data_IF_891978874498
#
_entry.id   IF_891978874498
#
_cell.length_a   1.000
_cell.length_b   1.000
_cell.length_c   1.000
_cell.angle_alpha   90.00
_cell.angle_beta   90.00
_cell.angle_gamma   90.00
#
_symmetry.space_group_name_H-M   'P 1'
#
loop_
_entity.id
_entity.type
_entity.pdbx_description
1 polymer ?
#
# COMPACT_ATOMS: atom_id res chain seq x y z
N UNK A 1 -3.95 -1.80 3.96
CA UNK A 1 -4.34 -0.72 4.11
C UNK A 1 -3.13 0.60 4.09
N UNK A 2 -4.40 1.72 3.50
CA UNK A 2 -3.50 3.44 3.13
C UNK A 2 -4.36 4.29 4.01
N UNK A 3 -3.41 5.03 4.47
CA UNK A 3 -4.56 5.94 4.88
C UNK A 3 -3.30 7.45 4.84
N UNK A 4 -3.99 8.16 5.46
CA UNK A 4 -3.08 9.59 5.30
C UNK A 4 -2.67 10.09 6.92
N UNK A 5 -1.95 10.68 7.60
CA UNK A 5 -1.43 11.91 8.36
C UNK A 5 -1.38 12.90 8.24
N UNK A 6 -1.87 13.85 9.17
CA UNK A 6 -0.83 15.30 8.31
C UNK A 6 0.56 15.53 8.34
N UNK A 7 1.10 14.42 8.51
CA UNK A 7 2.63 14.66 8.26
C UNK A 7 3.05 13.41 7.29
N UNK A 8 2.11 12.51 7.22
CA UNK A 8 2.84 11.41 5.66
C UNK A 8 1.53 10.98 5.79
N UNK A 9 2.07 9.41 4.64
CA UNK A 9 1.18 8.33 4.06
C UNK A 9 1.32 7.48 5.07
N UNK A 10 0.62 6.49 5.65
CA UNK A 10 0.88 5.54 6.58
C UNK A 10 0.37 4.04 5.81
N UNK A 11 0.89 3.27 6.05
CA UNK A 11 0.85 1.67 5.48
C UNK A 11 0.28 0.69 6.47
N UNK A 12 -0.16 -0.80 6.53
CA UNK A 12 -0.06 -1.31 6.68
C UNK A 12 -0.46 -2.42 5.58
N UNK A 13 0.42 -3.32 5.38
CA UNK A 13 0.46 -4.50 4.41
C UNK A 13 0.50 -5.78 5.23
N UNK A 14 -0.36 -6.79 4.92
CA UNK A 14 0.08 -8.47 5.46
C UNK A 14 -0.08 -9.10 4.13
N UNK A 15 1.15 -10.18 4.16
CA UNK A 15 1.81 -11.15 3.68
C UNK A 15 1.40 -12.57 4.36
N UNK A 16 0.45 -12.93 3.78
CA UNK A 16 0.37 -14.84 3.70
C UNK A 16 1.85 -15.23 3.89
N UNK A 17 2.59 -15.69 5.22
CA UNK A 17 3.55 -16.80 4.93
C UNK A 17 4.58 -16.14 5.76
N UNK A 18 5.98 -16.00 5.35
CA UNK A 18 7.30 -15.38 6.52
C UNK A 18 7.03 -14.31 6.51
N UNK A 19 7.03 -13.31 5.71
CA UNK A 19 6.98 -11.89 5.28
C UNK A 19 6.26 -11.17 6.66
N UNK A 20 4.80 -12.26 7.14
CA UNK A 20 4.15 -11.37 7.79
C UNK A 20 3.18 -9.96 8.06
N UNK A 21 3.46 -8.82 8.60
CA UNK A 21 2.72 -7.69 8.40
C UNK A 21 3.77 -6.56 8.53
N UNK A 22 4.05 -5.93 7.29
CA UNK A 22 5.19 -4.43 6.92
C UNK A 22 4.10 -3.45 6.90
N UNK A 23 4.58 -2.15 8.36
CA UNK A 23 3.80 -1.19 8.36
C UNK A 23 4.75 -0.02 8.62
N UNK A 24 4.08 0.77 8.16
CA UNK A 24 5.13 2.56 8.56
C UNK A 24 4.47 3.76 7.51
N UNK A 25 5.29 4.48 7.43
CA UNK A 25 5.33 5.51 6.88
C UNK A 25 6.09 5.45 5.31
N UNK A 26 4.63 5.95 4.14
CA UNK A 26 5.62 5.99 2.81
C UNK A 26 7.05 7.05 2.67
N UNK A 27 7.92 6.89 2.34
CA UNK A 27 9.17 7.08 2.01
C UNK A 27 8.92 8.63 0.69
N UNK A 28 8.95 9.52 0.39
CA UNK A 28 9.09 10.19 -0.58
C UNK A 28 7.72 10.76 -0.94
N UNK A 29 6.88 10.27 -0.42
CA UNK A 29 5.39 10.65 -0.65
C UNK A 29 4.82 11.73 0.21
N UNK A 30 4.56 13.29 -0.54
CA UNK A 30 4.44 13.97 0.66
C UNK A 30 2.60 13.92 1.37
N UNK A 31 2.43 14.03 2.45
CA UNK A 31 1.10 14.11 2.84
C UNK A 31 0.21 14.91 2.36
N UNK A 32 0.54 16.20 1.17
CA UNK A 32 -0.50 16.72 0.03
C UNK A 32 -0.62 16.46 -0.87
N UNK A 33 0.18 14.72 -1.26
CA UNK A 33 0.06 14.01 -2.44
C UNK A 33 -1.27 13.54 -2.64
N UNK A 34 -1.59 13.35 -3.91
CA UNK A 34 -3.22 12.39 -4.13
C UNK A 34 -3.00 11.22 -3.95
N UNK A 35 -4.38 10.57 -3.40
CA UNK A 35 -3.93 8.76 -3.47
C UNK A 35 -3.41 8.10 -4.15
N UNK A 36 -3.94 8.43 -5.60
CA UNK A 36 -3.10 7.52 -6.47
C UNK A 36 -1.10 7.68 -6.64
N UNK A 37 -0.97 8.48 -6.07
CA UNK A 37 0.47 8.61 -5.95
C UNK A 37 1.04 7.90 -4.45
N UNK A 38 -0.38 7.77 -3.55
CA UNK A 38 0.57 7.23 -2.27
C UNK A 38 0.18 5.36 -2.69
N UNK A 39 -0.92 5.81 -3.33
CA UNK A 39 -1.55 3.60 -4.15
C UNK A 39 -0.09 2.87 -4.33
N UNK A 40 0.31 3.87 -5.43
CA UNK A 40 1.31 3.30 -6.62
C UNK A 40 2.38 3.49 -5.81
N UNK A 41 2.95 4.30 -5.35
CA UNK A 41 4.43 4.22 -4.01
C UNK A 41 3.81 3.15 -3.09
N UNK A 42 2.80 2.86 -2.53
CA UNK A 42 2.31 1.44 -1.28
C UNK A 42 2.56 0.18 -2.28
N UNK A 43 2.11 -0.06 -3.30
CA UNK A 43 2.19 -1.13 -4.31
C UNK A 43 3.91 -1.59 -4.62
N UNK A 44 4.45 -0.28 -5.22
CA UNK A 44 6.34 -0.49 -5.65
C UNK A 44 6.94 -1.13 -4.10
N UNK A 45 6.40 -0.09 -2.67
CA UNK A 45 7.05 -1.30 -1.50
C UNK A 45 6.63 -2.38 -1.41
N UNK A 46 5.33 -2.97 -1.69
CA UNK A 46 4.80 -4.20 -1.36
C UNK A 46 6.04 -5.07 -2.33
N UNK A 47 6.05 -4.79 -3.67
CA UNK A 47 6.54 -5.92 -4.51
C UNK A 47 7.95 -5.57 -4.00
N UNK A 48 8.49 -5.21 -3.83
CA UNK A 48 10.27 -5.24 -3.05
C UNK A 48 10.24 -5.54 -2.08
N UNK A 49 9.13 -5.55 -0.67
CA UNK A 49 9.05 -6.11 0.07
C UNK A 49 8.94 -7.72 -0.07
N UNK A 50 8.00 -8.30 -0.85
CA UNK A 50 7.41 -9.40 -1.23
C UNK A 50 8.81 -10.14 -2.43
N UNK A 51 9.90 -9.00 -2.74
CA UNK A 51 10.74 -9.70 -3.88
C UNK A 51 9.90 -10.43 -4.72
N UNK A 52 8.81 -9.69 -5.26
CA UNK A 52 8.08 -10.17 -6.42
C UNK A 52 6.91 -9.33 -7.09
N UNK A 53 6.52 -9.66 -8.46
CA UNK A 53 5.22 -8.51 -9.05
C UNK A 53 3.90 -9.11 -8.07
N UNK A 54 3.32 -7.83 -8.09
CA UNK A 54 1.93 -8.59 -7.58
C UNK A 54 0.93 -7.43 -8.10
N UNK A 55 -0.38 -8.02 -8.18
CA UNK A 55 -1.64 -6.66 -7.76
C UNK A 55 -2.12 -6.69 -7.03
N UNK A 56 -2.81 -4.79 -6.70
CA UNK A 56 -3.23 -4.35 -5.79
C UNK A 56 -4.47 -4.01 -6.22
N UNK A 57 -5.58 -3.99 -5.74
CA UNK A 57 -7.04 -4.01 -6.08
C UNK A 57 -7.55 -2.77 -4.61
N UNK A 58 -7.48 -1.44 -5.03
CA UNK A 58 -7.68 -0.69 -4.62
C UNK A 58 -9.10 -0.21 -3.90
N UNK A 59 -9.56 -0.11 -2.84
CA UNK A 59 -11.20 -0.10 -2.49
C UNK A 59 -10.96 1.39 -1.74
N UNK A 60 -11.90 2.44 -1.72
CA UNK A 60 -12.06 3.35 -0.45
C UNK A 60 -12.54 3.40 0.32
N UNK A 61 -12.06 3.10 1.79
CA UNK A 61 -12.90 3.07 3.16
C UNK A 61 -13.94 3.97 3.17
N UNK A 62 -14.88 3.60 4.27
CA UNK A 62 -16.06 4.79 4.31
C UNK A 62 -15.31 5.80 5.43
N UNK A 63 -13.87 5.61 5.91
CA UNK A 63 -13.33 6.84 6.53
C UNK A 63 -12.35 7.92 5.32
N UNK A 64 -12.70 9.10 5.45
CA UNK A 64 -11.80 10.14 4.49
C UNK A 64 -10.09 9.62 4.61
N UNK A 65 -9.82 9.87 3.14
CA UNK A 65 -8.46 9.42 3.25
C UNK A 65 -7.99 7.80 3.75
N UNK A 66 -8.89 6.94 3.73
CA UNK A 66 -8.27 5.58 3.99
C UNK A 66 -8.79 4.82 2.45
N UNK A 67 -8.00 4.15 2.39
CA UNK A 67 -8.27 2.95 1.74
C UNK A 67 -7.65 1.38 2.09
N UNK A 68 -8.46 0.58 1.55
CA UNK A 68 -8.38 -1.33 1.19
C UNK A 68 -7.67 -1.39 0.61
N UNK A 69 -6.44 -2.49 0.09
CA UNK A 69 -5.92 -2.73 -1.22
C UNK A 69 -5.83 -4.31 -1.20
N UNK A 70 -6.54 -5.51 -1.66
CA UNK A 70 -6.40 -6.62 -1.75
C UNK A 70 -5.28 -6.82 -2.65
N UNK A 71 -4.04 -7.18 -2.19
CA UNK A 71 -2.68 -8.00 -2.43
C UNK A 71 -2.80 -9.44 -3.19
N UNK A 72 -2.78 -9.12 -4.07
CA UNK A 72 -2.62 -10.92 -4.94
C UNK A 72 -1.57 -11.05 -5.77
N UNK A 73 -1.37 -12.20 -6.02
CA UNK A 73 -0.15 -12.88 -6.89
C UNK A 73 -0.67 -12.39 -8.30
N UNK A 74 0.29 -11.85 -9.18
CA UNK A 74 0.79 -11.45 -10.32
C UNK A 74 0.14 -12.79 -11.31
N UNK A 75 -0.74 -12.58 -12.49
CA UNK A 75 -0.81 -13.78 -13.18
C UNK A 75 0.20 -14.28 -13.57
N UNK A 76 0.82 -15.63 -13.38
CA UNK A 76 1.37 -15.85 -14.10
C UNK A 76 1.23 -16.25 -15.60
N UNK A 77 1.62 -15.07 -16.71
CA UNK A 77 1.87 -15.60 -17.75
C UNK A 77 2.24 -16.93 -18.71
#
# INVERSE_FOLDING_TARGET
>A
MLYRTPDRWRFSIFFAGQVGIACGGLAGVAPTAGPAVAQDACHRLAEETAGRPLTVDWSASERPDRWYGDVTAAPQG
#
